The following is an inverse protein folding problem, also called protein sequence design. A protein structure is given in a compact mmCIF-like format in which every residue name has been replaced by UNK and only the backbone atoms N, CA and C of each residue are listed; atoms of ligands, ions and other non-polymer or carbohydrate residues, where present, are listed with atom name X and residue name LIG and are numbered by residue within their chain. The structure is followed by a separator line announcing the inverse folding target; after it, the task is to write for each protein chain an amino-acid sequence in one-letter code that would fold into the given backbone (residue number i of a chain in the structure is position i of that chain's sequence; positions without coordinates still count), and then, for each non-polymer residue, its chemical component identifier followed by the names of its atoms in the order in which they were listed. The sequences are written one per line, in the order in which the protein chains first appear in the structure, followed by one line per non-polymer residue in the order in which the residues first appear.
data_IF_872824552868
#
_entry.id   IF_872824552868
#
_cell.length_a   1.000
_cell.length_b   1.000
_cell.length_c   1.000
_cell.angle_alpha   90.00
_cell.angle_beta   90.00
_cell.angle_gamma   90.00
#
_symmetry.space_group_name_H-M   'P 1'
#
loop_
_entity.id
_entity.type
_entity.pdbx_description
1 polymer ?
#
# COMPACT_ATOMS: atom_id res chain seq x y z
N UNK A 1 -44.21 5.93 6.14
CA UNK A 1 -44.02 7.08 6.38
C UNK A 1 -42.30 7.77 6.09
N UNK A 2 -42.42 8.47 5.32
CA UNK A 2 -40.69 9.10 4.25
C UNK A 2 -40.53 10.25 5.74
N UNK A 3 -39.42 10.47 6.54
CA UNK A 3 -39.13 11.49 6.99
C UNK A 3 -37.47 12.45 6.04
N UNK A 4 -37.80 13.23 6.02
CA UNK A 4 -36.61 13.87 5.71
C UNK A 4 -35.77 14.74 6.64
N UNK A 5 -34.07 14.62 5.97
CA UNK A 5 -33.17 15.26 7.01
C UNK A 5 -33.27 16.49 6.93
N UNK A 6 -33.20 17.60 7.72
CA UNK A 6 -32.95 19.02 8.26
C UNK A 6 -31.39 18.86 7.83
N UNK A 7 -31.47 20.72 6.97
CA UNK A 7 -30.08 21.14 7.39
C UNK A 7 -29.71 22.19 8.09
N UNK A 8 -28.77 22.41 7.81
CA UNK A 8 -28.34 23.32 9.26
C UNK A 8 -27.26 24.84 8.42
N UNK A 9 -27.29 25.66 7.65
CA UNK A 9 -26.76 26.88 8.00
C UNK A 9 -25.37 27.48 7.52
N UNK A 10 -25.88 28.54 6.20
CA UNK A 10 -24.75 29.29 5.96
C UNK A 10 -24.56 30.51 6.94
N UNK A 11 -23.27 31.39 6.86
CA UNK A 11 -22.90 32.42 7.55
C UNK A 11 -21.63 32.56 7.19
N UNK A 12 -20.95 34.26 7.23
CA UNK A 12 -19.74 34.45 6.90
C UNK A 12 -18.56 35.04 6.95
N UNK A 13 -17.16 35.06 6.47
CA UNK A 13 -15.94 35.69 7.07
C UNK A 13 -14.89 35.50 5.82
N UNK A 14 -14.50 36.97 4.99
CA UNK A 14 -13.39 37.05 4.33
C UNK A 14 -12.14 37.15 5.08
N UNK A 15 -10.46 36.78 4.28
CA UNK A 15 -9.68 37.04 4.96
C UNK A 15 -8.59 36.54 3.83
N UNK A 16 -8.05 37.60 3.66
CA UNK A 16 -7.31 37.94 1.94
C UNK A 16 -5.78 37.76 2.34
N UNK A 17 -5.01 37.44 1.38
CA UNK A 17 -3.30 37.81 0.95
C UNK A 17 -2.57 37.02 1.39
N UNK A 18 -1.90 36.24 0.89
CA UNK A 18 0.13 36.10 0.94
C UNK A 18 0.32 34.66 -0.13
N UNK A 19 0.74 34.83 -1.17
CA UNK A 19 1.83 34.34 -2.05
C UNK A 19 2.96 34.20 -1.78
N UNK A 20 3.68 33.05 -2.02
CA UNK A 20 4.85 32.92 -0.98
C UNK A 20 6.20 33.07 -2.01
N UNK A 21 6.97 33.70 -1.30
CA UNK A 21 8.78 34.12 -1.48
C UNK A 21 9.28 32.35 -1.85
N UNK A 22 9.99 33.05 -3.05
CA UNK A 22 11.28 31.75 -3.32
C UNK A 22 12.35 32.35 -3.88
N UNK A 23 13.41 31.74 -3.16
CA UNK A 23 14.70 31.48 -3.65
C UNK A 23 16.00 33.00 -4.60
N UNK A 24 16.69 33.16 -3.94
CA UNK A 24 17.93 34.02 -4.61
C UNK A 24 18.61 32.98 -5.20
N UNK A 25 19.16 33.45 -6.26
CA UNK A 25 20.50 32.53 -6.89
C UNK A 25 21.40 33.45 -7.46
N UNK A 26 22.53 33.22 -7.51
CA UNK A 26 23.96 34.09 -7.41
C UNK A 26 23.91 34.79 -8.69
N UNK A 27 24.89 36.00 -8.92
CA UNK A 27 25.28 36.56 -10.05
C UNK A 27 26.52 36.18 -10.75
N UNK A 28 26.69 36.33 -11.69
CA UNK A 28 28.06 36.13 -12.74
C UNK A 28 28.33 37.22 -13.46
N UNK A 29 29.56 38.07 -13.09
CA UNK A 29 30.40 38.63 -14.47
C UNK A 29 29.87 39.34 -15.51
N UNK A 30 29.94 40.80 -15.38
CA UNK A 30 30.11 41.72 -16.48
C UNK A 30 31.26 42.54 -16.69
N UNK A 31 31.92 42.69 -17.71
CA UNK A 31 33.11 43.41 -17.45
C UNK A 31 33.71 43.22 -19.06
N UNK A 32 34.22 44.36 -20.34
CA UNK A 32 34.12 45.41 -20.58
C UNK A 32 33.79 46.18 -21.73
N UNK A 33 33.59 46.93 -22.07
CA UNK A 33 33.63 48.10 -23.73
C UNK A 33 32.66 49.20 -23.61
N UNK A 34 32.77 49.65 -23.99
CA UNK A 34 34.02 50.40 -24.88
C UNK A 34 33.24 51.24 -25.79
N UNK A 35 32.82 52.74 -26.04
CA UNK A 35 32.42 53.05 -26.76
C UNK A 35 32.46 55.00 -26.63
N UNK A 36 33.64 55.53 -26.92
CA UNK A 36 33.02 57.22 -27.30
C UNK A 36 33.11 57.16 -29.04
N UNK A 37 33.43 58.48 -29.58
CA UNK A 37 33.00 59.55 -29.00
C UNK A 37 32.02 60.89 -29.69
N UNK A 38 31.69 61.87 -29.86
CA UNK A 38 32.55 62.71 -30.56
C UNK A 38 32.90 63.81 -29.86
N UNK A 39 34.29 64.61 -29.91
CA UNK A 39 34.90 66.16 -30.18
C UNK A 39 34.99 66.76 -31.52
N UNK A 40 35.20 68.31 -31.10
CA UNK A 40 35.48 68.57 -32.11
C UNK A 40 36.63 69.89 -32.75
N UNK A 41 37.05 69.55 -33.74
CA UNK A 41 38.16 70.40 -34.12
C UNK A 41 39.34 70.84 -33.57
N UNK A 42 40.31 70.13 -35.23
CA UNK A 42 41.72 70.92 -35.02
C UNK A 42 42.22 70.54 -36.28
N UNK A 43 43.02 71.33 -37.22
CA UNK A 43 43.47 71.00 -38.39
C UNK A 43 44.93 70.56 -38.07
N UNK A 44 45.19 69.51 -38.46
CA UNK A 44 46.42 69.12 -38.41
C UNK A 44 47.06 67.70 -39.73
N UNK A 45 48.20 68.11 -40.43
CA UNK A 45 48.88 67.44 -41.68
C UNK A 45 48.74 66.18 -41.49
N UNK A 46 48.68 65.55 -42.78
CA UNK A 46 48.65 63.83 -42.99
C UNK A 46 49.76 63.20 -42.34
N UNK A 47 49.72 61.88 -42.56
CA UNK A 47 50.76 60.81 -42.49
C UNK A 47 50.70 59.57 -43.21
N UNK A 48 51.55 59.49 -44.01
CA UNK A 48 52.51 58.48 -45.62
C UNK A 48 51.46 57.33 -45.82
N UNK A 49 51.58 56.61 -46.54
CA UNK A 49 50.83 55.26 -46.82
C UNK A 49 51.48 53.77 -45.84
N UNK A 50 51.21 53.59 -45.13
CA UNK A 50 51.21 52.03 -44.46
C UNK A 50 50.38 51.09 -44.74
N UNK A 51 51.35 50.16 -44.95
CA UNK A 51 50.55 48.60 -45.07
C UNK A 51 50.11 47.98 -43.99
N UNK A 52 48.97 47.79 -44.08
CA UNK A 52 48.19 46.68 -43.02
C UNK A 52 48.07 45.50 -43.24
N UNK A 53 48.47 44.78 -41.54
CA UNK A 53 48.74 43.62 -41.61
C UNK A 53 47.16 42.49 -41.83
N UNK A 54 47.71 41.30 -41.94
CA UNK A 54 46.68 40.20 -42.37
C UNK A 54 45.81 40.12 -41.48
N UNK A 55 43.99 40.42 -41.91
CA UNK A 55 43.02 40.23 -40.59
C UNK A 55 43.02 38.74 -40.37
N UNK A 56 42.82 39.24 -38.83
CA UNK A 56 42.41 38.06 -37.92
C UNK A 56 41.29 37.74 -38.27
N UNK A 57 40.40 36.61 -39.01
CA UNK A 57 39.29 36.36 -38.84
C UNK A 57 38.48 36.12 -37.57
N UNK A 58 37.25 36.50 -37.41
CA UNK A 58 36.15 36.30 -36.30
C UNK A 58 36.22 35.04 -36.06
N UNK A 59 36.78 34.74 -34.91
CA UNK A 59 36.47 33.43 -34.30
C UNK A 59 34.75 32.55 -34.78
N UNK A 60 34.88 31.53 -35.26
CA UNK A 60 33.19 31.01 -35.52
C UNK A 60 32.10 31.13 -34.53
N UNK A 61 30.93 31.94 -34.37
CA UNK A 61 30.45 31.61 -33.32
C UNK A 61 29.79 30.06 -33.32
N UNK A 62 29.97 29.87 -32.00
CA UNK A 62 29.30 29.09 -31.89
C UNK A 62 27.81 28.51 -31.88
N UNK A 63 27.60 27.07 -32.72
CA UNK A 63 25.83 27.27 -32.68
C UNK A 63 25.33 27.08 -31.29
N UNK A 64 24.77 27.22 -31.17
CA UNK A 64 23.98 26.66 -30.39
C UNK A 64 22.62 25.38 -30.00
N UNK A 65 22.93 24.74 -31.33
CA UNK A 65 21.45 23.99 -31.81
C UNK A 65 21.50 22.75 -31.17
N UNK A 66 22.71 22.33 -31.21
CA UNK A 66 23.36 20.74 -30.34
C UNK A 66 22.50 21.03 -28.63
N UNK A 67 23.23 21.98 -28.24
CA UNK A 67 22.18 22.12 -26.56
C UNK A 67 20.69 22.59 -26.74
N UNK A 68 20.18 22.90 -27.80
CA UNK A 68 18.80 23.64 -27.84
C UNK A 68 18.07 22.23 -27.76
N UNK A 69 18.33 21.18 -28.77
CA UNK A 69 17.92 20.10 -29.27
C UNK A 69 17.94 19.25 -28.00
N UNK A 70 19.21 19.26 -27.31
CA UNK A 70 19.83 18.06 -26.53
C UNK A 70 18.38 18.61 -25.09
N UNK A 71 18.22 20.16 -24.78
CA UNK A 71 17.43 20.22 -23.91
C UNK A 71 15.81 20.08 -24.34
N UNK A 72 15.14 19.97 -25.47
CA UNK A 72 14.20 19.30 -26.29
C UNK A 72 13.98 18.22 -26.01
N UNK A 73 14.55 17.81 -26.65
CA UNK A 73 14.73 15.51 -26.26
C UNK A 73 13.97 15.52 -25.20
N UNK A 74 15.68 15.83 -24.05
CA UNK A 74 15.05 15.58 -22.62
C UNK A 74 14.54 16.15 -22.16
N UNK A 75 13.59 17.34 -21.99
CA UNK A 75 12.30 18.05 -21.64
C UNK A 75 11.29 17.14 -22.23
N UNK A 76 11.26 16.14 -23.65
CA UNK A 76 9.89 15.56 -23.58
C UNK A 76 10.09 14.06 -22.90
N UNK A 77 11.21 13.35 -22.88
CA UNK A 77 11.98 12.48 -22.63
C UNK A 77 11.28 12.40 -21.05
N UNK A 78 11.31 13.76 -19.96
CA UNK A 78 11.48 13.58 -18.97
C UNK A 78 9.79 13.61 -18.91
N UNK A 79 9.01 14.46 -19.46
CA UNK A 79 7.87 15.05 -19.38
C UNK A 79 6.68 14.04 -19.74
N UNK A 80 7.74 12.85 -21.02
CA UNK A 80 6.59 11.96 -21.45
C UNK A 80 6.62 10.73 -20.74
N UNK A 81 7.89 10.27 -20.02
CA UNK A 81 8.43 8.95 -20.15
C UNK A 81 8.69 9.08 -18.14
N UNK A 82 9.44 10.31 -17.91
CA UNK A 82 10.16 10.47 -16.82
C UNK A 82 8.96 10.49 -15.64
N UNK A 83 8.47 11.85 -15.56
CA UNK A 83 6.95 11.92 -14.81
C UNK A 83 5.70 10.55 -14.65
N UNK A 84 5.73 10.52 -16.05
CA UNK A 84 4.51 9.04 -15.74
C UNK A 84 5.31 7.91 -14.69
N UNK A 85 6.67 7.83 -15.38
CA UNK A 85 7.16 6.60 -14.82
C UNK A 85 7.52 6.42 -13.86
N UNK A 86 7.90 7.94 -13.07
CA UNK A 86 8.19 8.20 -11.50
C UNK A 86 7.14 8.26 -10.55
N UNK A 87 6.36 8.73 -11.05
CA UNK A 87 4.55 8.40 -9.89
C UNK A 87 4.87 6.94 -10.24
N UNK A 88 4.52 6.21 -10.93
CA UNK A 88 4.35 4.68 -11.47
C UNK A 88 5.28 3.87 -10.52
N UNK A 89 6.31 4.24 -10.45
CA UNK A 89 7.26 3.58 -9.53
C UNK A 89 7.08 3.93 -8.12
N UNK A 90 6.55 5.01 -7.96
CA UNK A 90 6.36 5.64 -6.66
C UNK A 90 5.44 4.51 -5.69
N UNK A 91 4.12 4.58 -6.48
CA UNK A 91 3.34 3.75 -6.48
C UNK A 91 3.53 2.58 -6.04
N UNK A 92 4.29 2.34 -7.18
CA UNK A 92 4.48 0.39 -6.83
C UNK A 92 5.26 0.31 -6.26
N UNK A 93 6.25 0.77 -5.62
CA UNK A 93 7.41 0.59 -4.70
C UNK A 93 6.68 0.96 -3.59
N UNK A 94 5.20 1.83 -2.80
CA UNK A 94 4.80 1.54 -2.12
C UNK A 94 3.93 0.55 -1.21
N UNK A 95 4.73 0.29 0.10
CA UNK A 95 4.43 -0.76 0.98
C UNK A 95 2.81 -0.73 1.07
N UNK A 96 2.67 -1.62 1.03
CA UNK A 96 1.18 -1.95 1.45
C UNK A 96 0.67 -2.95 2.59
N UNK A 97 2.15 -3.50 3.32
CA UNK A 97 2.15 -3.94 4.61
C UNK A 97 2.56 -2.73 5.64
N UNK A 98 1.89 -3.10 6.44
CA UNK A 98 1.32 -2.40 8.30
C UNK A 98 2.66 -2.58 9.41
N UNK A 99 3.04 -1.54 9.81
CA UNK A 99 3.89 -1.83 11.25
C UNK A 99 3.40 -2.97 12.23
N UNK A 100 4.11 -3.26 13.03
CA UNK A 100 3.26 -4.43 14.06
C UNK A 100 2.37 -3.37 14.98
N UNK A 101 2.06 -3.89 15.90
CA UNK A 101 0.98 -3.19 16.98
C UNK A 101 1.86 -3.95 18.27
N UNK A 102 2.29 -2.71 19.13
CA UNK A 102 2.78 -3.44 20.51
C UNK A 102 2.03 -4.27 21.29
N UNK A 103 1.17 -4.49 21.51
CA UNK A 103 -0.04 -5.73 21.55
C UNK A 103 0.66 -6.61 21.67
N UNK A 104 0.37 -8.28 22.41
CA UNK A 104 0.87 -9.53 21.99
C UNK A 104 -0.89 -10.57 21.55
N UNK A 105 -0.76 -11.33 20.93
CA UNK A 105 -1.72 -11.63 20.79
C UNK A 105 -2.38 -12.74 22.13
N UNK A 106 -3.21 -12.95 22.47
CA UNK A 106 -3.71 -13.97 23.35
C UNK A 106 -3.48 -15.40 23.54
N UNK A 107 -3.41 -15.93 24.07
CA UNK A 107 -2.92 -17.61 23.97
C UNK A 107 -3.68 -18.12 23.15
N UNK A 108 -4.71 -17.87 22.75
CA UNK A 108 -5.96 -18.87 21.80
C UNK A 108 -5.51 -17.89 20.32
N UNK A 109 -5.04 -16.99 20.38
CA UNK A 109 -4.38 -16.65 18.97
C UNK A 109 -3.16 -17.00 18.95
N UNK A 110 -2.23 -17.25 19.81
CA UNK A 110 -0.97 -17.91 19.43
C UNK A 110 -0.68 -18.47 18.60
N UNK A 111 -0.13 -18.39 17.35
CA UNK A 111 1.05 -18.60 16.09
C UNK A 111 1.84 -18.68 16.13
N UNK A 112 2.90 -19.68 16.00
CA UNK A 112 4.33 -19.43 16.20
C UNK A 112 5.23 -18.51 14.67
N UNK A 113 5.91 -17.85 15.18
CA UNK A 113 6.62 -17.30 13.86
C UNK A 113 7.06 -18.21 12.75
N UNK A 114 7.21 -19.51 12.94
CA UNK A 114 7.19 -20.11 11.58
C UNK A 114 6.67 -20.80 11.08
N UNK A 115 4.95 -20.34 11.45
CA UNK A 115 3.97 -20.64 10.42
C UNK A 115 3.79 -19.21 9.97
N UNK A 116 3.75 -18.76 10.88
CA UNK A 116 3.52 -17.11 10.45
C UNK A 116 4.48 -16.51 9.18
N UNK A 117 5.55 -17.27 9.05
CA UNK A 117 6.50 -17.13 8.21
C UNK A 117 5.77 -16.90 6.82
N UNK A 118 5.53 -18.07 6.94
CA UNK A 118 5.04 -18.67 5.58
C UNK A 118 3.67 -18.57 4.85
N UNK A 119 2.83 -17.62 5.66
CA UNK A 119 1.66 -16.78 5.53
C UNK A 119 2.02 -15.35 5.24
N UNK A 120 3.16 -14.86 4.75
CA UNK A 120 3.74 -13.71 4.32
C UNK A 120 2.64 -12.76 5.41
N UNK A 121 2.20 -12.92 6.45
CA UNK A 121 1.81 -11.69 7.42
C UNK A 121 1.88 -11.86 8.60
N UNK A 122 3.36 -11.52 9.21
CA UNK A 122 4.04 -11.32 10.17
C UNK A 122 3.76 -10.27 10.73
N UNK A 123 3.38 -9.23 10.85
CA UNK A 123 2.88 -8.35 11.63
C UNK A 123 1.54 -7.90 12.26
N UNK A 124 1.44 -8.60 13.33
CA UNK A 124 -0.03 -8.46 14.12
C UNK A 124 -0.29 -6.79 14.39
N UNK A 125 -2.02 -7.04 14.35
CA UNK A 125 -2.70 -6.08 14.18
C UNK A 125 -3.33 -5.74 15.01
N UNK A 126 -3.14 -6.35 16.10
CA UNK A 126 -4.49 -6.43 17.46
C UNK A 126 -5.04 -7.62 17.26
N UNK A 127 -6.21 -7.50 18.56
CA UNK A 127 -7.14 -8.68 18.70
C UNK A 127 -8.22 -7.86 19.63
N UNK A 128 -9.31 -8.37 19.12
CA UNK A 128 -10.55 -7.82 20.08
C UNK A 128 -11.41 -8.71 20.47
N UNK A 129 -11.56 -8.48 21.31
CA UNK A 129 -12.38 -9.40 22.86
C UNK A 129 -14.10 -8.79 22.47
N UNK A 130 -14.80 -10.33 22.49
CA UNK A 130 -16.42 -9.62 22.42
C UNK A 130 -17.05 -10.95 23.68
N UNK A 131 -18.10 -10.27 24.21
CA UNK A 131 -18.49 -11.44 25.03
C UNK A 131 -20.30 -10.70 24.63
N UNK A 132 -21.22 -12.01 24.42
CA UNK A 132 -22.64 -11.97 23.98
C UNK A 132 -23.36 -12.88 24.97
N UNK A 133 -23.73 -12.43 26.11
CA UNK A 133 -25.01 -12.97 27.17
C UNK A 133 -26.29 -13.02 26.42
N UNK A 134 -26.73 -14.26 26.23
CA UNK A 134 -28.44 -13.92 26.31
C UNK A 134 -29.00 -15.05 27.72
N UNK A 135 -29.34 -14.95 28.61
CA UNK A 135 -29.60 -15.44 29.83
C UNK A 135 -28.12 -15.85 30.27
N UNK A 136 -28.42 -17.51 30.15
CA UNK A 136 -27.13 -18.44 30.73
C UNK A 136 -26.62 -18.81 29.31
N UNK A 137 -26.56 -17.87 28.25
CA UNK A 137 -25.72 -19.03 27.04
C UNK A 137 -24.66 -17.31 26.95
N UNK A 138 -23.76 -17.78 27.23
CA UNK A 138 -22.75 -16.30 27.10
C UNK A 138 -21.70 -17.45 25.95
N UNK A 139 -21.02 -16.34 25.05
CA UNK A 139 -20.54 -16.76 23.77
C UNK A 139 -19.62 -15.53 24.00
N UNK A 140 -17.90 -15.83 23.93
CA UNK A 140 -17.19 -15.28 24.16
C UNK A 140 -16.01 -15.44 22.42
N UNK A 141 -15.85 -13.67 22.07
CA UNK A 141 -15.06 -13.67 20.79
C UNK A 141 -13.67 -13.34 21.11
N UNK A 142 -12.57 -13.73 20.37
CA UNK A 142 -11.04 -13.49 20.36
C UNK A 142 -11.47 -13.55 18.74
N UNK A 143 -11.25 -12.02 18.59
CA UNK A 143 -10.61 -12.04 17.00
C UNK A 143 -8.99 -11.36 16.79
N UNK A 144 -8.58 -12.17 15.94
CA UNK A 144 -6.85 -11.44 15.95
C UNK A 144 -6.47 -11.78 14.83
N UNK A 145 -5.70 -10.49 14.40
CA UNK A 145 -5.32 -10.60 12.69
C UNK A 145 -3.97 -10.31 12.79
N UNK A 146 -3.75 -10.29 11.64
CA UNK A 146 -2.38 -10.09 10.84
C UNK A 146 -1.86 -9.59 9.61
N UNK A 147 -1.28 -8.98 9.22
CA UNK A 147 -0.53 -7.80 7.96
C UNK A 147 0.26 -8.56 7.13
N UNK A 148 0.70 -8.15 6.31
CA UNK A 148 2.22 -8.03 5.58
C UNK A 148 2.55 -7.12 6.33
N UNK A 149 4.51 -7.50 6.48
CA UNK A 149 5.02 -6.47 7.13
C UNK A 149 5.41 -5.63 6.28
N UNK A 150 5.29 -4.17 7.34
CA UNK A 150 5.78 -2.87 6.95
C UNK A 150 7.27 -2.86 6.08
N UNK A 151 6.60 -2.43 5.37
CA UNK A 151 8.07 -2.51 3.79
C UNK A 151 7.68 -3.63 2.43
N UNK A 152 6.85 -4.48 3.33
CA UNK A 152 6.10 -5.45 1.89
C UNK A 152 5.72 -4.41 0.73
N UNK A 153 6.08 -4.45 -0.26
CA UNK A 153 5.16 -3.95 -1.51
C UNK A 153 4.14 -4.53 -2.03
N UNK A 154 4.47 -6.30 -2.10
CA UNK A 154 4.12 -7.19 -2.79
C UNK A 154 2.92 -7.29 -2.64
N UNK A 155 2.48 -8.16 -1.05
CA UNK A 155 1.41 -8.83 -0.56
C UNK A 155 0.81 -7.74 0.24
N UNK A 156 -0.68 -7.66 -0.04
CA UNK A 156 -1.42 -7.42 0.09
C UNK A 156 -2.43 -7.98 0.58
N UNK A 157 -2.05 -8.98 1.65
CA UNK A 157 -2.51 -9.96 2.35
C UNK A 157 -3.01 -10.11 3.89
N UNK A 158 -3.80 -10.46 4.35
CA UNK A 158 -4.09 -10.17 5.54
C UNK A 158 -4.65 -11.64 6.18
N UNK A 159 -4.44 -12.37 7.18
CA UNK A 159 -4.66 -13.61 8.00
C UNK A 159 -5.64 -12.92 9.11
N UNK A 160 -6.71 -13.44 9.63
CA UNK A 160 -7.52 -13.36 10.44
C UNK A 160 -7.99 -14.75 11.18
N UNK A 161 -7.64 -14.85 12.52
CA UNK A 161 -8.17 -15.66 13.68
C UNK A 161 -9.47 -15.48 14.55
N UNK A 162 -10.39 -16.32 14.33
CA UNK A 162 -11.69 -15.87 15.08
C UNK A 162 -11.96 -16.93 15.93
N UNK A 163 -12.26 -16.90 17.18
CA UNK A 163 -12.15 -17.89 18.15
C UNK A 163 -13.41 -17.68 18.58
N UNK A 164 -14.61 -18.41 18.60
CA UNK A 164 -15.63 -18.55 19.26
C UNK A 164 -15.72 -19.15 20.58
N UNK A 165 -15.89 -19.53 21.42
CA UNK A 165 -16.19 -20.04 22.82
C UNK A 165 -17.32 -19.87 23.21
N UNK A 166 -17.81 -21.11 23.11
CA UNK A 166 -19.56 -21.20 23.52
C UNK A 166 -19.79 -21.33 25.39
N UNK A 167 -20.23 -21.25 26.12
CA UNK A 167 -20.54 -21.64 27.68
C UNK A 167 -21.94 -21.44 28.14
N UNK A 168 -22.09 -22.41 29.06
CA UNK A 168 -23.50 -22.39 29.36
C UNK A 168 -24.54 -23.84 29.07
N UNK A 169 -25.67 -24.24 29.43
CA UNK A 169 -26.22 -25.14 29.01
C UNK A 169 -26.44 -25.63 27.55
N UNK A 170 -25.80 -26.89 26.81
CA UNK A 170 -26.10 -27.32 25.72
C UNK A 170 -24.94 -26.40 24.77
N UNK A 171 -23.67 -25.89 25.14
CA UNK A 171 -22.53 -25.35 24.78
C UNK A 171 -21.88 -26.09 23.45
N UNK A 172 -21.68 -27.35 23.75
CA UNK A 172 -20.82 -28.17 22.61
C UNK A 172 -22.30 -28.26 21.59
N UNK A 173 -23.70 -28.62 21.73
CA UNK A 173 -24.54 -28.64 20.63
C UNK A 173 -24.72 -26.97 19.49
N UNK A 174 -24.83 -26.08 20.99
CA UNK A 174 -24.46 -24.89 19.81
C UNK A 174 -23.37 -24.79 19.10
N UNK A 175 -21.93 -25.14 19.47
CA UNK A 175 -20.98 -24.93 18.98
C UNK A 175 -20.59 -25.96 17.29
N UNK A 176 -21.51 -27.00 17.93
CA UNK A 176 -21.98 -27.81 16.77
C UNK A 176 -22.33 -26.87 15.25
N UNK A 177 -23.79 -26.46 15.77
CA UNK A 177 -24.78 -25.81 14.87
C UNK A 177 -24.11 -24.63 14.55
N UNK A 178 -23.20 -23.63 15.05
CA UNK A 178 -22.61 -22.90 14.27
C UNK A 178 -21.40 -22.76 13.80
N UNK A 179 -20.86 -23.99 13.82
CA UNK A 179 -19.66 -24.36 12.61
C UNK A 179 -20.24 -24.62 11.57
N UNK A 180 -20.93 -25.37 11.25
CA UNK A 180 -21.72 -25.40 10.07
C UNK A 180 -21.88 -24.30 8.97
N UNK A 181 -22.02 -23.31 9.77
CA UNK A 181 -22.29 -22.14 9.02
C UNK A 181 -23.25 -21.52 8.48
N UNK A 182 -23.90 -20.85 7.64
CA UNK A 182 -25.12 -20.67 7.23
C UNK A 182 -25.17 -20.90 5.57
N UNK A 183 -24.04 -21.35 5.18
CA UNK A 183 -23.30 -22.18 3.57
C UNK A 183 -24.49 -23.28 3.34
N UNK A 184 -24.88 -23.80 2.55
CA UNK A 184 -25.48 -24.69 1.79
C UNK A 184 -24.07 -25.30 1.00
N UNK A 185 -24.06 -26.82 1.13
CA UNK A 185 -22.78 -27.42 1.00
C UNK A 185 -22.83 -27.05 -0.96
N UNK A 186 -21.44 -25.76 -1.13
CA UNK A 186 -21.23 -25.67 -2.16
C UNK A 186 -20.34 -26.22 -2.82
N UNK A 187 -19.48 -26.42 -4.02
CA UNK A 187 -18.53 -27.23 -4.83
C UNK A 187 -17.40 -26.55 -4.22
N UNK A 188 -17.56 -25.49 -3.65
CA UNK A 188 -16.18 -24.75 -2.96
C UNK A 188 -15.71 -25.20 -1.57
N UNK A 189 -16.46 -26.04 -1.04
CA UNK A 189 -16.40 -26.72 0.40
C UNK A 189 -15.75 -28.09 -0.05
N UNK A 190 -14.48 -27.94 1.03
CA UNK A 190 -14.17 -29.32 0.93
C UNK A 190 -13.82 -29.77 2.51
N UNK A 191 -14.03 -31.29 2.82
CA UNK A 191 -14.05 -31.23 4.62
C UNK A 191 -12.46 -31.52 4.46
N UNK A 192 -11.80 -31.27 5.87
CA UNK A 192 -10.45 -31.54 6.28
C UNK A 192 -10.37 -32.42 7.51
N UNK A 193 -9.63 -33.18 7.12
CA UNK A 193 -9.41 -34.15 8.40
C UNK A 193 -8.31 -33.99 9.21
N UNK A 194 -8.25 -34.13 10.26
CA UNK A 194 -7.03 -34.12 11.72
C UNK A 194 -6.61 -32.53 11.95
N UNK A 195 -7.82 -31.67 11.73
CA UNK A 195 -8.20 -30.34 12.84
C UNK A 195 -9.55 -30.47 13.08
N UNK A 196 -9.08 -29.85 14.74
CA UNK A 196 -10.59 -30.01 15.56
C UNK A 196 -11.18 -31.67 15.41
N UNK A 197 -12.83 -31.40 15.95
CA UNK A 197 -13.64 -32.84 15.61
C UNK A 197 -14.11 -32.78 14.55
N UNK A 198 -14.23 -31.55 13.37
CA UNK A 198 -15.06 -31.25 12.25
C UNK A 198 -14.24 -29.89 11.73
N UNK A 199 -13.35 -30.09 10.55
CA UNK A 199 -12.98 -28.84 10.06
C UNK A 199 -13.74 -28.84 8.19
N UNK A 200 -14.14 -27.40 8.01
CA UNK A 200 -13.95 -27.52 6.52
C UNK A 200 -13.47 -25.93 6.00
N UNK A 201 -13.05 -26.18 4.99
CA UNK A 201 -11.94 -25.67 4.17
C UNK A 201 -13.33 -24.91 2.75
N UNK A 202 -12.95 -24.08 2.70
CA UNK A 202 -13.98 -22.76 1.31
C UNK A 202 -13.13 -21.83 0.77
N UNK A 203 -12.83 -22.30 -0.57
CA UNK A 203 -12.40 -21.31 -1.51
C UNK A 203 -12.96 -19.55 -1.14
N UNK A 204 -12.33 -19.02 -1.46
CA UNK A 204 -12.70 -17.49 -1.25
C UNK A 204 -12.42 -16.74 -2.47
N UNK A 205 -12.38 -17.31 -3.99
CA UNK A 205 -11.95 -16.90 -4.87
C UNK A 205 -13.36 -16.52 -5.41
N UNK A 206 -12.84 -15.00 -6.22
CA UNK A 206 -13.43 -14.42 -6.94
C UNK A 206 -13.68 -13.67 -8.21
N UNK A 207 -13.85 -13.33 -9.32
CA UNK A 207 -13.43 -12.71 -10.57
C UNK A 207 -12.77 -11.56 -10.81
N UNK A 208 -12.45 -11.21 -9.09
CA UNK A 208 -11.08 -10.35 -9.35
C UNK A 208 -10.05 -10.75 -9.00
N UNK A 209 -8.77 -9.81 -8.92
CA UNK A 209 -7.59 -10.28 -7.99
C UNK A 209 -8.55 -10.81 -6.40
N UNK A 210 -8.85 -10.13 -5.53
CA UNK A 210 -9.17 -10.72 -4.37
C UNK A 210 -9.71 -12.32 -4.67
N UNK A 211 -8.98 -13.09 -3.94
CA UNK A 211 -8.84 -14.19 -2.94
C UNK A 211 -8.33 -14.83 -2.11
N UNK A 212 -8.34 -16.14 -1.66
CA UNK A 212 -8.38 -16.71 -0.57
C UNK A 212 -8.67 -17.86 -0.18
N UNK A 213 -8.94 -18.23 1.54
CA UNK A 213 -9.18 -19.33 1.58
C UNK A 213 -9.77 -19.50 3.35
N UNK A 214 -10.78 -20.20 3.51
CA UNK A 214 -11.35 -19.75 4.78
C UNK A 214 -11.57 -21.03 5.63
N UNK A 215 -10.80 -21.56 6.56
CA UNK A 215 -10.97 -22.44 7.23
C UNK A 215 -11.55 -22.52 8.25
N UNK A 216 -12.52 -23.18 8.87
CA UNK A 216 -13.85 -23.21 9.85
C UNK A 216 -13.67 -24.71 10.27
N UNK A 217 -13.67 -24.58 11.78
CA UNK A 217 -13.51 -26.22 12.36
C UNK A 217 -13.76 -25.72 13.92
N UNK A 218 -14.75 -27.33 14.51
CA UNK A 218 -15.19 -27.26 15.54
C UNK A 218 -14.29 -28.35 16.24
N UNK A 219 -14.08 -27.72 17.83
CA UNK A 219 -13.51 -28.63 19.00
C UNK A 219 -14.22 -28.18 20.10
N UNK A 220 -15.13 -29.21 20.43
CA UNK A 220 -15.65 -28.85 21.60
C UNK A 220 -16.65 -28.03 21.47
N UNK A 221 -16.39 -26.92 22.59
CA UNK A 221 -17.27 -25.78 22.96
C UNK A 221 -16.89 -24.86 22.29
N UNK A 222 -15.26 -24.73 21.09
CA UNK A 222 -15.08 -23.57 20.52
C UNK A 222 -15.25 -24.32 18.56
N UNK A 223 -15.66 -22.59 18.53
CA UNK A 223 -15.73 -22.57 17.09
C UNK A 223 -14.63 -21.96 16.37
N UNK A 224 -13.88 -22.04 15.64
CA UNK A 224 -12.85 -21.24 14.95
C UNK A 224 -12.92 -20.81 13.72
N UNK A 225 -12.83 -19.87 12.99
CA UNK A 225 -12.74 -19.45 11.57
C UNK A 225 -11.42 -18.54 11.31
N UNK A 226 -10.01 -19.26 10.69
CA UNK A 226 -9.36 -18.73 10.11
C UNK A 226 -9.57 -18.09 8.28
N UNK A 227 -9.47 -17.04 8.11
CA UNK A 227 -9.55 -16.67 7.27
C UNK A 227 -8.05 -15.84 6.57
N UNK A 228 -7.50 -16.38 5.38
CA UNK A 228 -6.81 -15.87 4.80
C UNK A 228 -6.89 -15.43 3.61
N UNK A 229 -6.44 -13.91 2.99
CA UNK A 229 -6.96 -13.53 1.74
C UNK A 229 -6.40 -12.33 1.44
N UNK A 230 -6.66 -11.76 0.22
CA UNK A 230 -6.31 -10.63 -0.63
C UNK A 230 -5.80 -10.76 -1.72
N UNK A 231 -4.44 -10.01 -2.11
CA UNK A 231 -4.06 -9.83 -3.86
C UNK A 231 -2.61 -9.84 -3.86
N UNK A 232 -1.76 -10.55 -4.63
CA UNK A 232 -0.54 -9.89 -5.22
C UNK A 232 -0.53 -8.45 -6.26
N UNK A 233 0.02 -7.86 -5.54
CA UNK A 233 0.40 -6.28 -6.10
C UNK A 233 1.51 -6.87 -7.55
N UNK A 234 0.96 -6.72 -8.47
CA UNK A 234 1.85 -6.92 -9.49
C UNK A 234 1.75 -5.83 -10.74
N UNK A 235 2.84 -5.58 -11.50
CA UNK A 235 3.15 -4.84 -12.37
C UNK A 235 2.25 -3.88 -13.40
N UNK A 236 1.24 -4.34 -13.46
CA UNK A 236 0.32 -4.22 -15.09
C UNK A 236 -1.06 -4.33 -13.98
N UNK A 237 -1.21 -5.75 -13.19
CA UNK A 237 -2.53 -5.86 -12.54
C UNK A 237 -2.18 -6.26 -11.56
N UNK A 238 -3.09 -6.56 -10.38
CA UNK A 238 -3.15 -7.25 -9.34
C UNK A 238 -3.24 -8.51 -9.27
N UNK A 239 -3.05 -9.80 -8.92
CA UNK A 239 -2.80 -11.37 -9.26
C UNK A 239 -3.61 -12.14 -7.97
N UNK A 240 -4.70 -12.91 -8.13
CA UNK A 240 -5.25 -13.50 -6.76
C UNK A 240 -3.68 -14.13 -6.41
N UNK A 241 -4.16 -14.48 -5.08
CA UNK A 241 -3.33 -15.60 -3.90
C UNK A 241 -3.63 -16.75 -5.11
N UNK A 242 -2.34 -17.88 -5.31
CA UNK A 242 -2.66 -18.98 -5.62
C UNK A 242 -3.89 -19.71 -4.69
N UNK A 243 -4.69 -20.77 -5.08
CA UNK A 243 -5.92 -20.84 -4.24
C UNK A 243 -4.95 -22.22 -3.40
N UNK A 244 -4.30 -23.35 -4.32
CA UNK A 244 -3.61 -24.04 -3.15
C UNK A 244 -2.35 -23.02 -1.85
N UNK A 245 -2.05 -22.32 -1.94
CA UNK A 245 -1.43 -21.48 -1.08
C UNK A 245 -2.04 -21.05 -0.17
N UNK A 246 -3.47 -20.33 -0.44
CA UNK A 246 -4.55 -20.07 0.49
C UNK A 246 -4.96 -20.83 1.59
N UNK A 247 -5.35 -22.38 0.56
CA UNK A 247 -5.46 -23.16 1.44
C UNK A 247 -4.56 -24.07 1.86
N UNK A 248 -3.39 -24.16 2.08
CA UNK A 248 -2.35 -24.68 2.63
C UNK A 248 -2.02 -23.68 4.05
N UNK A 249 -2.35 -22.50 3.61
CA UNK A 249 -2.22 -21.17 5.02
C UNK A 249 -3.06 -21.46 5.72
N UNK A 250 -4.32 -21.36 5.15
CA UNK A 250 -5.24 -21.89 6.61
C UNK A 250 -5.24 -22.98 7.29
N UNK A 251 -5.01 -23.65 6.89
CA UNK A 251 -4.82 -25.28 6.85
C UNK A 251 -3.89 -25.35 8.17
N UNK A 252 -2.28 -24.74 8.16
CA UNK A 252 -1.42 -24.89 9.34
C UNK A 252 -2.04 -24.06 9.69
N UNK A 253 -2.20 -22.97 9.91
CA UNK A 253 -3.09 -22.06 10.70
C UNK A 253 -3.85 -22.75 12.27
N UNK A 254 -4.93 -23.11 10.78
CA UNK A 254 -5.84 -23.70 12.06
C UNK A 254 -5.74 -24.92 12.28
N UNK A 255 -4.65 -26.06 12.08
CA UNK A 255 -3.73 -27.02 12.60
C UNK A 255 -3.34 -26.07 13.73
N UNK A 256 -2.30 -25.14 13.96
CA UNK A 256 -1.59 -24.85 15.21
C UNK A 256 -2.81 -24.15 16.26
N UNK A 257 -3.66 -23.65 15.57
CA UNK A 257 -4.44 -22.85 17.20
C UNK A 257 -5.47 -24.17 17.48
N UNK A 258 -5.72 -24.91 16.73
CA UNK A 258 -6.36 -26.20 17.38
C UNK A 258 -5.61 -27.12 18.19
N UNK A 259 -4.21 -26.85 18.70
CA UNK A 259 -3.26 -27.35 19.83
C UNK A 259 -3.04 -26.50 20.80
N UNK A 260 -3.22 -24.74 20.80
CA UNK A 260 -3.62 -23.85 21.60
C UNK A 260 -5.01 -24.45 22.33
N UNK A 261 -6.44 -25.04 22.04
CA UNK A 261 -7.53 -24.71 22.61
C UNK A 261 -7.84 -26.38 23.12
N UNK A 262 -8.41 -26.36 24.87
CA UNK A 262 -8.75 -27.30 25.12
C UNK A 262 -9.41 -28.62 24.45
N UNK A 263 -9.04 -29.65 24.60
CA UNK A 263 -10.44 -30.66 23.47
C UNK A 263 -11.52 -31.09 24.56
#
# INVERSE_FOLDING_TARGET
MHQPPQGYGQGPGYGQGGQPGYGQQPGYGQQPGGYGPPQPGGPGYGPPPGYGPPGYGQPPKKKKTGLIVGLIVGGVVLLGLGIPGGIFASEYYSSVGKPPVAQQPPPECKISPEVLNKTVTTSFQGFRENEIKALEIVTKQYGCSWAAPDGDNVHDRALQATIYRHEGPDAEKRAAESSTGSASPSERQQQIQGIGDKAVLVSLDTDSAFSGAELRFLQGVYVVVVTYKGWDKGFFTNSPIPPAESAEVAKSVGAELAKNLPK
#
